data_IF_660053184512
#
_entry.id   IF_660053184512
#
_cell.length_a   1.000
_cell.length_b   1.000
_cell.length_c   1.000
_cell.angle_alpha   90.00
_cell.angle_beta   90.00
_cell.angle_gamma   90.00
#
_symmetry.space_group_name_H-M   'P 1'
#
loop_
_entity.id
_entity.type
_entity.pdbx_description
1 polymer ?
#
# COMPACT_ATOMS: atom_id res chain seq x y z
N UNK A 1 -8.04 20.27 -0.41
CA UNK A 1 -8.49 19.10 0.27
C UNK A 1 -7.64 18.07 -0.83
N UNK A 2 -6.43 17.29 -0.33
CA UNK A 2 -5.14 16.76 -0.93
C UNK A 2 -5.46 15.53 -1.31
N UNK A 3 -4.96 14.87 -2.34
CA UNK A 3 -4.99 13.68 -3.24
C UNK A 3 -3.72 13.00 -3.39
N UNK A 4 -3.83 11.80 -2.92
CA UNK A 4 -2.03 11.19 -3.34
C UNK A 4 -2.52 10.07 -3.98
N UNK A 5 -1.23 9.59 -4.69
CA UNK A 5 -0.42 8.19 -5.24
C UNK A 5 0.53 7.93 -3.95
N UNK A 6 0.03 6.70 -3.91
CA UNK A 6 0.74 5.98 -2.61
C UNK A 6 1.66 4.72 -3.11
N UNK A 7 3.06 4.49 -2.81
CA UNK A 7 3.75 3.59 -2.78
C UNK A 7 4.27 3.04 -1.87
N UNK A 8 4.99 1.75 -1.84
CA UNK A 8 5.65 1.07 -0.89
C UNK A 8 6.75 0.57 -1.13
N UNK A 9 8.13 1.26 -0.49
CA UNK A 9 9.17 0.28 -0.96
C UNK A 9 9.80 -0.23 0.61
N UNK A 10 10.24 -1.52 0.46
CA UNK A 10 10.52 -2.64 1.70
C UNK A 10 12.10 -2.74 2.06
N UNK A 11 12.68 -2.38 0.19
CA UNK A 11 14.14 -2.58 0.33
C UNK A 11 14.71 -1.44 -0.53
N UNK A 12 15.74 -1.67 -0.57
CA UNK A 12 16.75 -0.66 -1.83
C UNK A 12 16.42 -1.37 -2.90
N UNK A 13 15.97 -2.55 -3.72
CA UNK A 13 15.46 -2.82 -4.41
C UNK A 13 14.08 -2.43 -5.25
N UNK A 14 13.41 -2.11 -4.02
CA UNK A 14 11.95 -1.86 -4.35
C UNK A 14 12.07 -0.68 -4.75
N UNK A 15 12.53 -0.15 -3.48
CA UNK A 15 13.01 1.61 -3.61
C UNK A 15 13.47 2.40 -5.20
N UNK A 16 14.39 1.46 -6.32
CA UNK A 16 14.14 1.57 -7.51
C UNK A 16 13.15 1.46 -8.03
N UNK A 17 12.20 0.58 -7.80
CA UNK A 17 11.07 0.63 -8.64
C UNK A 17 10.19 1.45 -8.35
N UNK A 18 10.04 2.26 -6.76
CA UNK A 18 9.19 3.35 -6.67
C UNK A 18 9.92 4.51 -7.18
N UNK A 19 11.02 4.84 -7.24
CA UNK A 19 11.50 6.15 -7.96
C UNK A 19 11.18 5.79 -9.14
N UNK A 20 11.14 5.12 -10.32
CA UNK A 20 10.62 4.89 -11.60
C UNK A 20 9.35 5.39 -11.38
N UNK A 21 8.53 4.69 -11.08
CA UNK A 21 7.60 4.91 -10.47
C UNK A 21 7.01 6.36 -10.11
N UNK A 22 7.70 7.26 -9.67
CA UNK A 22 7.30 8.33 -9.00
C UNK A 22 7.62 9.38 -10.20
N UNK A 23 8.90 8.65 -10.98
CA UNK A 23 8.92 9.75 -12.20
C UNK A 23 7.99 9.46 -13.58
N UNK A 24 8.03 8.52 -13.74
CA UNK A 24 6.36 8.34 -14.09
C UNK A 24 5.37 8.92 -14.33
N UNK A 25 4.89 8.61 -12.83
CA UNK A 25 3.90 9.79 -12.78
C UNK A 25 4.43 11.44 -12.74
N UNK A 26 5.00 12.04 -12.38
CA UNK A 26 5.75 12.85 -12.62
C UNK A 26 5.17 13.96 -14.91
N UNK A 27 5.91 12.34 -15.08
CA UNK A 27 5.94 12.38 -16.66
C UNK A 27 4.73 12.91 -17.19
N UNK A 28 3.75 11.86 -17.01
CA UNK A 28 2.84 12.14 -17.52
C UNK A 28 1.67 13.07 -16.77
N UNK A 29 2.43 14.25 -16.02
CA UNK A 29 1.84 15.56 -15.48
C UNK A 29 0.92 15.59 -14.52
N UNK A 30 1.06 14.18 -13.46
CA UNK A 30 -0.08 14.05 -12.42
C UNK A 30 0.04 15.18 -11.44
N UNK A 31 -1.20 15.53 -11.37
CA UNK A 31 -1.57 16.89 -10.22
C UNK A 31 -1.82 16.93 -8.94
N UNK A 32 -1.36 15.35 -8.30
CA UNK A 32 -1.70 14.60 -7.28
C UNK A 32 -0.40 14.87 -6.57
N UNK A 33 -0.10 14.37 -5.45
CA UNK A 33 0.60 14.62 -4.38
C UNK A 33 1.07 13.08 -4.92
N UNK A 34 2.84 12.83 -5.02
CA UNK A 34 3.48 11.31 -4.55
C UNK A 34 4.02 10.95 -3.24
N UNK A 35 3.57 10.05 -2.63
CA UNK A 35 4.03 9.59 -1.06
C UNK A 35 4.55 8.22 -1.60
N UNK A 36 5.53 7.84 -0.40
CA UNK A 36 6.49 7.06 -0.71
C UNK A 36 6.19 6.40 1.31
N UNK A 37 5.98 5.06 1.49
CA UNK A 37 6.07 4.11 2.22
C UNK A 37 7.60 3.44 2.32
N UNK A 38 7.74 4.10 3.54
CA UNK A 38 9.46 3.18 3.62
C UNK A 38 9.54 2.28 4.66
N UNK A 39 10.24 0.76 5.02
CA UNK A 39 10.51 0.21 6.12
C UNK A 39 11.69 0.93 6.54
N UNK A 40 12.17 0.74 7.89
CA UNK A 40 13.47 0.76 8.12
C UNK A 40 15.06 -0.41 7.70
N UNK A 41 14.56 -1.11 7.17
CA UNK A 41 15.21 -1.70 5.94
C UNK A 41 15.87 -1.35 4.91
N UNK A 42 15.12 0.08 4.46
CA UNK A 42 15.84 0.76 3.57
C UNK A 42 16.81 1.95 4.30
N UNK A 43 18.03 1.83 3.02
CA UNK A 43 19.09 2.69 3.43
C UNK A 43 18.59 3.90 3.62
N UNK A 44 19.45 4.55 4.36
CA UNK A 44 19.57 6.03 4.82
C UNK A 44 19.56 7.03 3.58
N UNK A 45 20.71 6.31 2.32
CA UNK A 45 20.99 7.18 1.17
C UNK A 45 19.55 7.40 0.63
N UNK A 46 18.85 5.43 0.48
CA UNK A 46 17.79 5.63 -0.75
C UNK A 46 16.87 6.24 -0.09
N UNK A 47 16.54 6.78 1.00
CA UNK A 47 15.75 7.12 1.75
C UNK A 47 16.14 9.19 1.58
N UNK A 48 17.28 9.16 1.53
CA UNK A 48 17.20 10.82 0.93
C UNK A 48 17.27 10.97 -0.06
N UNK A 49 17.34 10.06 -1.50
CA UNK A 49 16.96 10.21 -2.49
C UNK A 49 15.29 10.30 -3.18
N UNK A 50 14.89 9.78 -2.10
CA UNK A 50 13.07 9.77 -2.02
C UNK A 50 12.90 11.21 -2.50
N UNK A 51 13.34 12.27 -1.18
CA UNK A 51 12.75 13.37 -0.55
C UNK A 51 12.95 14.30 -1.72
N UNK A 52 13.54 13.99 -2.72
CA UNK A 52 13.88 14.58 -4.04
C UNK A 52 12.18 14.32 -4.77
N UNK A 53 12.28 13.16 -5.14
CA UNK A 53 11.24 12.82 -5.49
C UNK A 53 9.55 12.59 -5.27
N UNK A 54 9.41 12.19 -4.28
CA UNK A 54 8.00 12.45 -3.44
C UNK A 54 7.67 13.76 -2.67
N UNK A 55 6.70 13.91 -2.60
CA UNK A 55 5.91 15.27 -1.67
C UNK A 55 5.72 14.75 -0.05
N UNK A 56 5.83 13.47 -0.20
CA UNK A 56 6.19 12.92 1.47
C UNK A 56 6.76 11.21 1.50
N UNK A 57 7.61 11.46 2.12
CA UNK A 57 8.04 10.28 2.49
C UNK A 57 7.74 9.39 4.19
N UNK A 58 6.96 8.77 3.96
CA UNK A 58 6.29 8.21 5.80
C UNK A 58 7.18 6.96 6.25
N UNK A 59 8.20 7.23 7.22
CA UNK A 59 8.82 5.83 7.70
C UNK A 59 7.34 4.70 8.29
N UNK A 60 7.51 3.14 8.03
CA UNK A 60 6.64 2.92 8.46
C UNK A 60 7.53 1.86 9.34
N UNK A 61 7.29 1.77 11.05
CA UNK A 61 8.07 0.73 11.78
C UNK A 61 6.98 0.13 12.23
N UNK A 62 7.14 -1.21 11.54
CA UNK A 62 6.31 -2.69 11.84
C UNK A 62 6.24 -2.55 13.25
N UNK A 63 7.53 -3.06 14.07
CA UNK A 63 7.92 -3.26 14.91
C UNK A 63 8.30 -2.63 16.23
N UNK A 64 7.87 -0.75 16.35
CA UNK A 64 8.12 0.19 17.02
C UNK A 64 6.61 0.82 17.77
N UNK A 65 5.68 0.11 16.84
CA UNK A 65 4.19 0.39 17.45
C UNK A 65 3.87 -0.37 18.47
N UNK A 66 4.33 0.14 20.15
CA UNK A 66 3.55 -0.61 21.30
C UNK A 66 2.28 -1.26 21.43
N UNK A 67 2.16 -1.48 20.23
CA UNK A 67 0.62 -1.99 20.06
C UNK A 67 0.30 -3.48 20.23
N UNK A 68 -0.59 -3.95 20.74
CA UNK A 68 -1.01 -5.72 21.17
C UNK A 68 -1.16 -6.05 19.80
N UNK A 69 -1.89 -5.48 18.61
CA UNK A 69 -1.61 -5.88 17.43
C UNK A 69 -0.37 -5.83 16.86
N UNK A 70 1.04 -5.57 17.14
CA UNK A 70 1.97 -5.92 16.74
C UNK A 70 2.92 -6.58 17.26
N UNK A 71 2.52 -6.86 18.37
CA UNK A 71 3.20 -8.17 19.29
C UNK A 71 2.31 -9.36 18.41
N UNK A 72 1.03 -9.41 18.22
CA UNK A 72 0.52 -10.46 17.37
C UNK A 72 1.33 -10.74 15.88
N UNK A 73 1.43 -9.66 15.35
CA UNK A 73 2.71 -9.59 14.19
C UNK A 73 4.02 -10.19 14.01
N UNK A 74 4.79 -10.24 15.30
CA UNK A 74 6.03 -10.76 15.92
C UNK A 74 6.06 -12.38 15.66
N UNK A 75 4.61 -12.74 15.70
CA UNK A 75 4.44 -14.65 15.59
C UNK A 75 4.08 -14.86 14.39
N UNK A 76 3.91 -14.03 13.71
CA UNK A 76 3.49 -13.84 12.24
C UNK A 76 4.20 -13.22 11.24
N UNK A 77 5.57 -13.78 10.85
CA UNK A 77 6.69 -12.98 10.32
C UNK A 77 6.79 -13.26 8.73
N UNK A 78 5.60 -13.87 8.01
CA UNK A 78 4.93 -14.19 6.71
C UNK A 78 4.40 -12.53 6.32
N UNK A 79 3.55 -12.25 7.29
CA UNK A 79 2.65 -11.10 7.00
C UNK A 79 3.18 -9.83 7.35
N UNK A 80 4.81 -9.72 7.37
CA UNK A 80 5.17 -8.35 7.90
C UNK A 80 5.10 -7.37 6.16
N UNK A 81 5.37 -7.70 5.33
CA UNK A 81 4.78 -6.78 4.23
C UNK A 81 3.94 -6.45 4.01
N UNK A 82 2.65 -7.12 3.77
CA UNK A 82 1.40 -7.07 4.00
C UNK A 82 0.75 -6.12 4.56
N UNK A 83 1.15 -6.48 5.58
CA UNK A 83 0.76 -5.60 6.84
C UNK A 83 1.75 -3.84 6.41
N UNK A 84 2.71 -4.25 6.09
CA UNK A 84 3.13 -2.28 6.05
C UNK A 84 2.52 -1.55 5.09
N UNK A 85 1.77 -2.70 3.92
CA UNK A 85 0.94 -2.17 2.99
C UNK A 85 -0.16 -1.25 3.72
N UNK A 86 -1.10 -1.88 4.77
CA UNK A 86 -2.07 -1.49 5.37
C UNK A 86 -2.01 -0.23 5.92
N UNK A 87 -0.55 0.15 6.13
CA UNK A 87 -0.58 1.59 6.52
C UNK A 87 -0.46 2.52 5.67
N UNK A 88 -0.81 2.59 4.21
CA UNK A 88 -1.43 3.42 3.94
C UNK A 88 -2.44 3.76 3.64
N UNK A 89 -3.62 3.42 4.77
CA UNK A 89 -4.69 3.62 5.37
C UNK A 89 -4.82 4.77 6.47
N UNK A 90 -3.59 4.87 6.93
CA UNK A 90 -3.02 5.87 8.15
C UNK A 90 -2.99 7.13 8.13
N UNK A 91 -2.81 7.43 6.51
CA UNK A 91 -2.29 8.78 5.80
C UNK A 91 -3.76 9.57 5.93
N UNK A 92 -4.19 10.09 6.74
CA UNK A 92 -5.28 10.39 6.89
C UNK A 92 -5.30 12.06 7.18
N UNK A 93 -4.03 12.49 6.48
CA UNK A 93 -4.16 13.80 5.83
C UNK A 93 -4.23 13.95 4.52
N UNK A 94 -4.79 13.12 3.58
CA UNK A 94 -4.83 12.88 2.14
C UNK A 94 -6.72 12.36 2.46
N UNK A 95 -7.47 13.38 1.43
CA UNK A 95 -9.18 13.08 1.43
C UNK A 95 -9.20 11.45 0.54
N UNK A 96 -8.59 11.37 -0.42
CA UNK A 96 -8.47 10.03 -1.12
C UNK A 96 -7.56 9.37 -1.67
N UNK A 97 -7.11 8.57 -2.08
CA UNK A 97 -5.37 8.26 -2.26
C UNK A 97 -5.74 6.79 -3.31
N UNK A 98 -4.84 6.75 -4.03
CA UNK A 98 -4.71 5.68 -4.99
C UNK A 98 -3.14 4.78 -4.42
N UNK A 99 -3.66 3.83 -4.23
CA UNK A 99 -1.95 2.86 -3.70
C UNK A 99 -1.54 2.16 -5.16
N UNK A 100 -0.31 2.35 -5.15
CA UNK A 100 0.12 1.12 -6.69
C UNK A 100 1.43 0.60 -5.70
N UNK A 101 1.56 -0.69 -6.42
CA UNK A 101 3.13 -1.51 -5.77
C UNK A 101 4.16 -0.85 -6.77
N UNK A 102 4.98 -0.85 -6.27
CA UNK A 102 6.73 -0.14 -6.93
C UNK A 102 6.68 -0.91 -7.90
N UNK A 103 6.19 -2.16 -8.63
CA UNK A 103 6.42 -2.84 -9.40
C UNK A 103 5.93 -2.50 -10.53
N UNK A 104 5.11 -1.49 -10.32
CA UNK A 104 3.69 -1.01 -11.47
C UNK A 104 4.66 0.38 -12.38
N UNK A 105 3.95 0.64 -13.51
CA UNK A 105 4.62 1.92 -14.46
C UNK A 105 3.73 2.72 -15.13
N UNK A 106 3.76 3.73 -14.94
CA UNK A 106 2.28 4.72 -15.75
C UNK A 106 2.58 5.13 -16.99
N UNK A 107 1.95 4.87 -17.89
CA UNK A 107 2.38 5.23 -19.04
C UNK A 107 1.54 6.27 -19.80
N UNK A 108 0.48 6.61 -18.99
CA UNK A 108 -0.41 7.96 -19.34
C UNK A 108 -1.06 8.48 -17.91
N UNK A 109 -1.67 9.66 -17.93
CA UNK A 109 -2.23 10.34 -17.17
C UNK A 109 -3.39 9.41 -16.98
N UNK A 110 -3.47 9.07 -14.89
CA UNK A 110 -4.99 8.09 -14.44
C UNK A 110 -5.15 8.91 -13.04
N UNK A 111 -5.26 10.51 -13.56
CA UNK A 111 -5.53 11.21 -12.40
C UNK A 111 -7.30 10.88 -12.51
N UNK A 112 -8.11 10.56 -13.36
CA UNK A 112 -8.82 10.13 -13.51
C UNK A 112 -9.85 9.04 -12.00
N UNK A 113 -8.50 8.24 -11.75
CA UNK A 113 -8.81 7.42 -11.04
C UNK A 113 -9.22 7.85 -9.52
N UNK A 114 -9.16 9.14 -9.68
CA UNK A 114 -9.42 9.87 -8.14
C UNK A 114 -11.17 9.93 -8.13
N UNK A 115 -11.40 9.72 -9.42
CA UNK A 115 -13.14 9.94 -9.53
C UNK A 115 -13.73 8.58 -8.65
N UNK A 116 -13.01 7.34 -9.16
CA UNK A 116 -13.44 6.03 -8.05
C UNK A 116 -14.00 6.58 -6.76
N UNK A 117 -15.25 5.48 -6.36
CA UNK A 117 -15.26 5.40 -4.91
C UNK A 117 -14.13 3.98 -4.03
N UNK A 118 -13.65 4.61 -2.90
CA UNK A 118 -13.36 2.97 -2.04
C UNK A 118 -14.32 1.96 -2.14
N UNK A 119 -14.45 0.30 -2.41
CA UNK A 119 -12.44 0.19 -2.90
C UNK A 119 -12.75 -0.16 -4.29
N UNK A 120 -12.13 0.28 -5.04
CA UNK A 120 -12.25 0.14 -6.79
C UNK A 120 -11.06 -0.41 -7.06
N UNK A 121 -10.61 -1.25 -7.68
CA UNK A 121 -9.25 -2.19 -8.40
C UNK A 121 -9.66 -2.81 -9.71
N UNK A 122 -8.58 -3.44 -10.16
CA UNK A 122 -9.13 -4.46 -11.54
C UNK A 122 -8.88 -5.82 -11.25
N UNK A 123 -9.85 -6.69 -11.93
CA UNK A 123 -9.74 -7.94 -11.84
C UNK A 123 -8.31 -8.99 -11.69
N UNK A 124 -7.97 -9.65 -10.55
CA UNK A 124 -7.26 -10.45 -10.98
C UNK A 124 -6.85 -11.45 -12.29
N UNK A 125 -6.19 -11.25 -13.53
CA UNK A 125 -6.05 -12.39 -14.14
C UNK A 125 -5.70 -14.05 -14.18
N UNK A 126 -5.33 -14.65 -13.00
CA UNK A 126 -5.93 -15.69 -12.87
C UNK A 126 -7.13 -15.91 -11.75
N UNK A 127 -8.01 -15.17 -11.14
CA UNK A 127 -9.28 -15.56 -10.62
C UNK A 127 -10.22 -14.02 -10.57
N UNK A 128 -10.49 -14.31 -11.51
CA UNK A 128 -11.22 -12.50 -12.08
C UNK A 128 -12.60 -12.26 -10.85
N UNK A 129 -13.28 -13.10 -10.17
CA UNK A 129 -13.85 -12.38 -8.47
C UNK A 129 -13.39 -12.06 -7.61
N UNK A 130 -11.97 -12.17 -7.52
CA UNK A 130 -10.98 -11.22 -6.70
C UNK A 130 -10.26 -10.27 -7.38
N UNK A 131 -10.13 -9.13 -6.89
CA UNK A 131 -8.72 -8.13 -7.59
C UNK A 131 -7.58 -8.24 -7.44
N UNK A 132 -6.88 -7.61 -8.06
CA UNK A 132 -5.52 -7.33 -7.92
C UNK A 132 -5.15 -6.11 -7.05
N UNK A 133 -4.63 -6.32 -5.96
CA UNK A 133 -3.83 -5.87 -5.11
C UNK A 133 -2.58 -4.83 -5.14
N UNK A 134 -1.98 -4.45 -6.46
CA UNK A 134 -1.61 -3.77 -7.34
C UNK A 134 -1.89 -2.58 -7.44
N UNK A 135 -2.70 -2.35 -7.87
CA UNK A 135 -3.59 -0.62 -8.03
C UNK A 135 -4.70 -0.53 -7.29
N UNK A 136 -5.40 0.18 -6.23
CA UNK A 136 -7.04 0.35 -5.83
C UNK A 136 -6.62 1.63 -5.21
N UNK A 137 -7.81 2.17 -5.57
CA UNK A 137 -8.55 3.88 -5.02
C UNK A 137 -9.06 3.36 -3.82
N UNK A 138 -8.65 3.96 -2.58
CA UNK A 138 -9.17 4.06 -1.39
C UNK A 138 -9.11 5.84 -0.72
N UNK A 139 -9.70 5.71 0.90
CA UNK A 139 -9.69 6.53 1.72
C UNK A 139 -8.79 6.62 2.78
N UNK A 140 -7.96 6.73 3.18
CA UNK A 140 -7.37 6.70 4.77
C UNK A 140 -8.27 7.05 5.69
N UNK A 141 -8.31 6.06 6.51
CA UNK A 141 -9.40 5.93 7.69
C UNK A 141 -8.60 5.19 8.67
N UNK A 142 -8.76 5.70 10.10
CA UNK A 142 -7.83 5.15 11.27
C UNK A 142 -8.76 3.75 11.30
N UNK A 143 -10.23 4.19 11.21
CA UNK A 143 -11.41 3.00 11.58
C UNK A 143 -11.13 1.89 10.13
N UNK A 144 -11.19 2.21 9.23
CA UNK A 144 -10.43 1.11 8.33
C UNK A 144 -9.49 0.93 8.17
N UNK A 145 -8.51 1.18 8.83
CA UNK A 145 -7.52 0.66 9.13
C UNK A 145 -6.91 -0.65 10.44
N UNK A 146 -8.15 0.08 11.20
CA UNK A 146 -7.74 -0.92 12.47
C UNK A 146 -8.79 -1.97 12.35
N UNK A 147 -10.23 -1.91 11.55
CA UNK A 147 -10.89 -3.12 10.95
C UNK A 147 -10.00 -4.25 9.87
N UNK A 148 -9.20 -3.56 9.20
CA UNK A 148 -8.34 -4.39 8.21
C UNK A 148 -7.35 -5.20 9.29
N UNK A 149 -6.31 -4.88 9.99
CA UNK A 149 -5.77 -4.99 10.91
C UNK A 149 -5.86 -6.44 11.67
N UNK A 150 -6.88 -6.37 12.61
CA UNK A 150 -8.08 -7.09 13.07
C UNK A 150 -8.35 -8.29 12.58
N UNK A 151 -9.07 -7.94 10.73
CA UNK A 151 -9.16 -9.05 10.24
C UNK A 151 -7.66 -10.23 9.81
N UNK A 152 -6.90 -9.31 9.54
CA UNK A 152 -5.68 -10.38 9.44
C UNK A 152 -5.06 -10.74 10.17
N UNK A 153 -5.20 -10.01 11.40
CA UNK A 153 -4.86 -11.07 12.92
C UNK A 153 -5.47 -12.03 13.02
N UNK A 154 -6.69 -12.17 12.85
CA UNK A 154 -7.50 -12.97 13.01
C UNK A 154 -7.74 -14.28 11.81
N UNK A 155 -8.12 -13.53 10.60
CA UNK A 155 -8.12 -14.89 9.54
C UNK A 155 -6.62 -15.25 8.72
N UNK A 156 -5.30 -14.40 9.00
CA UNK A 156 -4.52 -14.84 8.23
C UNK A 156 -4.52 -14.09 6.81
N UNK A 157 -3.42 -14.03 5.84
CA UNK A 157 -3.74 -14.41 4.57
C UNK A 157 -3.81 -15.57 4.25
N UNK A 158 -4.29 -16.01 2.90
CA UNK A 158 -4.71 -17.41 2.69
C UNK A 158 -3.13 -18.00 1.75
N UNK A 159 -2.52 -16.41 1.01
CA UNK A 159 -1.36 -17.48 0.25
C UNK A 159 -0.17 -16.29 0.68
N UNK A 160 -0.23 -15.40 2.24
CA UNK A 160 0.41 -14.91 2.43
C UNK A 160 0.53 -13.73 2.17
N UNK A 161 0.29 -13.26 1.00
CA UNK A 161 0.32 -12.04 0.47
C UNK A 161 -0.66 -10.88 0.90
N UNK A 162 -0.39 -9.88 0.11
CA UNK A 162 -1.58 -8.64 0.72
C UNK A 162 -2.82 -8.61 -0.08
N UNK A 163 -3.15 -9.52 -1.08
CA UNK A 163 -4.06 -9.61 -2.30
C UNK A 163 -5.32 -10.42 -1.94
N UNK A 164 -4.88 -11.43 -0.64
CA UNK A 164 -6.09 -12.14 -0.24
C UNK A 164 -6.52 -11.82 1.32
N UNK A 165 -6.09 -11.13 2.29
CA UNK A 165 -6.56 -9.99 2.89
C UNK A 165 -7.92 -9.22 2.91
N UNK A 166 -8.15 -8.90 1.45
CA UNK A 166 -9.61 -8.16 1.06
C UNK A 166 -10.33 -8.79 0.52
N UNK A 167 -10.14 -9.88 0.51
CA UNK A 167 -11.18 -11.06 -0.49
C UNK A 167 -11.35 -12.45 0.81
N UNK A 168 -12.77 -12.32 0.83
CA UNK A 168 -13.13 -14.04 1.98
C UNK A 168 -13.46 -14.43 1.15
N UNK A 169 -12.88 -16.00 0.71
CA UNK A 169 -14.01 -17.10 0.67
C UNK A 169 -14.71 -17.91 1.80
N UNK A 170 -15.87 -18.25 1.62
CA UNK A 170 -16.74 -19.05 2.29
C UNK A 170 -15.83 -20.23 2.39
N UNK A 171 -15.46 -20.93 3.86
CA UNK A 171 -14.84 -22.04 3.89
C UNK A 171 -15.94 -23.39 2.97
N UNK A 172 -15.05 -24.11 2.23
CA UNK A 172 -15.55 -25.09 1.45
C UNK A 172 -15.85 -26.39 2.77
N UNK A 173 -16.64 -26.29 4.08
CA UNK A 173 -16.72 -27.89 4.43
C UNK A 173 -16.79 -28.88 3.30
N UNK A 174 -15.31 -29.68 3.72
CA UNK A 174 -15.08 -31.05 3.36
C UNK A 174 -15.99 -32.14 4.43
#
# INVERSE_FOLDING_TARGET
MTEAFVTLATTDEYMCGALVWAQSLREVKTTKHLVCLVTKSVSPYMVNLCHSMFDHVEVVDVLDSGDAANLALLARPDLGVTFTKLHCWRLVQYTKAVFMDADTLVLQNIDDLFERPELSAAPDPGWPDCFNSGVFVFVPSMETYEKLLKFAIETGSFDGGDQTSSCSKPKRQK
#
